data_IF_381399960158
#
_entry.id   IF_381399960158
#
_cell.length_a   1.000
_cell.length_b   1.000
_cell.length_c   1.000
_cell.angle_alpha   90.00
_cell.angle_beta   90.00
_cell.angle_gamma   90.00
#
_symmetry.space_group_name_H-M   'P 1'
#
loop_
_entity.id
_entity.type
_entity.pdbx_description
1 polymer ?
#
# COMPACT_ATOMS: atom_id res chain seq x y z
N UNK A 1 -8.24 7.46 -2.07
CA UNK A 1 -7.16 6.75 -1.54
C UNK A 1 -5.86 6.77 -2.46
N UNK A 2 -4.78 6.48 -2.44
CA UNK A 2 -3.62 6.29 -3.36
C UNK A 2 -2.32 5.14 -3.03
N UNK A 3 -1.70 4.07 -3.51
CA UNK A 3 -0.65 3.87 -3.49
C UNK A 3 0.32 4.21 -2.45
N UNK A 4 1.20 3.86 -2.11
CA UNK A 4 2.88 4.11 -1.44
C UNK A 4 3.34 4.59 -2.85
N UNK A 5 4.01 5.55 -3.32
CA UNK A 5 5.23 5.59 -4.06
C UNK A 5 6.84 4.92 -3.46
N UNK A 6 6.55 4.39 -2.36
CA UNK A 6 7.58 3.25 -2.27
C UNK A 6 6.96 2.40 -2.00
N UNK A 7 6.12 1.65 -2.64
CA UNK A 7 5.90 -0.06 -2.87
C UNK A 7 6.80 -0.30 -3.84
N UNK A 8 7.34 -1.87 -3.93
CA UNK A 8 8.15 -2.79 -4.47
C UNK A 8 7.18 -3.86 -4.31
N UNK A 9 6.65 -4.28 -5.59
CA UNK A 9 6.06 -6.01 -5.26
C UNK A 9 6.97 -6.79 -6.57
N UNK A 10 6.79 -8.37 -6.20
CA UNK A 10 7.63 -9.02 -6.33
C UNK A 10 6.74 -10.53 -6.44
N UNK A 11 7.11 -11.24 -7.19
CA UNK A 11 6.20 -12.62 -7.34
C UNK A 11 6.61 -13.53 -5.98
N UNK A 12 5.87 -13.97 -5.37
CA UNK A 12 5.25 -14.99 -4.12
C UNK A 12 5.90 -15.99 -4.40
N UNK A 13 6.19 -17.15 -3.43
CA UNK A 13 6.41 -18.58 -4.11
C UNK A 13 5.10 -19.13 -4.45
N UNK A 14 3.76 -18.80 -3.36
CA UNK A 14 2.68 -19.06 -4.33
C UNK A 14 2.38 -18.25 -5.50
N UNK A 15 1.84 -18.92 -6.81
CA UNK A 15 1.19 -18.25 -7.89
C UNK A 15 0.47 -16.81 -7.58
N UNK A 16 -0.80 -17.52 -6.53
CA UNK A 16 -1.77 -16.60 -6.51
C UNK A 16 -1.19 -15.18 -5.77
N UNK A 17 -0.38 -15.39 -5.23
CA UNK A 17 0.26 -14.40 -4.28
C UNK A 17 1.47 -13.69 -4.61
N UNK A 18 1.70 -12.22 -3.95
CA UNK A 18 2.90 -11.04 -4.09
C UNK A 18 3.39 -11.04 -3.11
N UNK A 19 4.40 -10.29 -2.94
CA UNK A 19 5.22 -9.57 -2.01
C UNK A 19 5.19 -8.44 -2.09
N UNK A 20 4.64 -7.49 -1.23
CA UNK A 20 4.75 -5.99 -1.36
C UNK A 20 5.69 -5.19 -0.31
N UNK A 21 6.64 -4.34 -0.29
CA UNK A 21 7.34 -4.23 0.49
C UNK A 21 7.39 -2.33 0.24
N UNK A 22 7.31 -1.70 1.46
CA UNK A 22 7.53 -0.64 1.48
C UNK A 22 8.35 -0.34 2.15
N UNK A 23 9.40 1.14 1.12
CA UNK A 23 10.75 1.27 1.33
C UNK A 23 10.87 2.36 2.31
N UNK A 24 9.44 3.08 2.68
CA UNK A 24 9.64 4.28 3.50
C UNK A 24 9.01 3.47 4.88
N UNK A 25 8.21 2.55 5.61
CA UNK A 25 7.88 2.06 6.40
C UNK A 25 8.34 0.93 6.82
N UNK A 26 9.03 0.31 6.14
CA UNK A 26 10.06 -1.22 6.16
C UNK A 26 8.90 -2.20 6.14
N UNK A 27 7.70 -2.24 5.75
CA UNK A 27 6.59 -3.22 6.17
C UNK A 27 6.85 -4.23 4.84
N UNK A 28 6.74 -4.91 5.12
CA UNK A 28 6.43 -6.40 4.19
C UNK A 28 5.26 -7.40 4.39
N UNK A 29 4.63 -7.05 3.81
CA UNK A 29 3.00 -8.05 3.16
C UNK A 29 3.14 -9.24 2.06
N UNK A 30 2.89 -9.99 2.48
CA UNK A 30 2.59 -10.88 1.11
C UNK A 30 0.85 -10.69 1.33
N UNK A 31 0.56 -11.05 0.07
CA UNK A 31 -1.20 -10.70 -0.49
C UNK A 31 -1.74 -11.57 -1.79
N UNK A 32 -2.87 -11.90 -1.43
CA UNK A 32 -3.57 -12.80 -2.63
C UNK A 32 -3.73 -11.58 -3.84
N UNK A 33 -3.68 -11.57 -5.07
CA UNK A 33 -3.23 -11.17 -6.97
C UNK A 33 -4.89 -10.28 -6.55
N UNK A 34 -5.96 -11.01 -6.04
CA UNK A 34 -7.61 -10.59 -6.36
C UNK A 34 -7.43 -9.30 -6.46
N UNK A 35 -6.70 -8.10 -5.64
CA UNK A 35 -7.38 -7.08 -5.25
C UNK A 35 -6.02 -5.87 -6.05
N UNK A 36 -5.25 -6.69 -6.51
CA UNK A 36 -3.83 -6.40 -6.27
C UNK A 36 -3.77 -5.16 -7.54
N UNK A 37 -4.68 -4.72 -8.18
CA UNK A 37 -4.83 -3.56 -9.28
C UNK A 37 -5.06 -2.46 -8.23
N UNK A 38 -5.23 -2.50 -7.24
CA UNK A 38 -5.72 -1.19 -6.18
C UNK A 38 -4.53 -0.61 -6.13
N UNK A 39 -3.23 -1.41 -5.90
CA UNK A 39 -1.90 -0.98 -6.26
C UNK A 39 -1.40 -0.41 -7.55
N UNK A 40 -2.11 -0.46 -8.63
CA UNK A 40 -1.35 -0.14 -10.31
C UNK A 40 -2.34 1.53 -10.03
N UNK A 41 -3.74 1.67 -9.63
CA UNK A 41 -3.91 2.73 -9.73
C UNK A 41 -3.19 3.63 -9.35
N UNK A 42 -3.37 5.05 -10.16
CA UNK A 42 -2.80 6.45 -9.69
C UNK A 42 -3.24 7.42 -8.55
N UNK A 43 -4.98 6.60 -8.33
CA UNK A 43 -6.17 6.51 -7.16
C UNK A 43 -7.23 5.96 -7.19
N UNK A 44 -7.78 5.50 -6.07
CA UNK A 44 -9.38 5.09 -6.21
C UNK A 44 -10.02 5.49 -5.29
N UNK A 45 -11.35 5.70 -5.09
CA UNK A 45 -12.63 5.88 -4.30
C UNK A 45 -12.29 5.15 -3.31
N UNK A 46 -12.38 4.91 -2.01
CA UNK A 46 -12.91 3.54 -0.84
C UNK A 46 -14.03 3.62 -0.67
N UNK A 47 -14.84 4.49 -0.90
CA UNK A 47 -16.02 4.55 -0.39
C UNK A 47 -16.80 3.45 -1.47
N UNK A 48 -16.72 3.41 -3.01
CA UNK A 48 -17.15 2.79 -3.37
C UNK A 48 -16.52 1.28 -3.87
N UNK A 49 -15.72 0.82 -3.38
CA UNK A 49 -14.69 -0.39 -3.00
C UNK A 49 -16.28 -1.23 -2.60
N UNK A 50 -16.16 -2.71 -3.35
CA UNK A 50 -16.73 -3.72 -2.34
C UNK A 50 -15.80 -4.20 -1.03
N UNK A 51 -17.14 -4.56 -0.35
CA UNK A 51 -16.38 -4.73 1.32
C UNK A 51 -15.36 -5.98 1.31
N UNK A 52 -15.00 -6.88 0.45
CA UNK A 52 -13.67 -7.10 0.83
C UNK A 52 -12.65 -6.64 0.46
N UNK A 53 -12.92 -5.52 -0.99
CA UNK A 53 -11.71 -4.43 -1.12
C UNK A 53 -11.38 -3.84 -0.48
N UNK A 54 -12.51 -3.28 0.24
CA UNK A 54 -12.33 -2.25 1.29
C UNK A 54 -11.48 -2.75 2.65
N UNK A 55 -11.98 -3.94 2.98
CA UNK A 55 -10.60 -5.13 4.17
C UNK A 55 -9.35 -4.63 3.99
N UNK A 56 -9.44 -4.68 2.16
CA UNK A 56 -7.83 -5.61 1.76
C UNK A 56 -6.85 -4.20 1.70
N UNK A 57 -8.04 -2.87 1.37
CA UNK A 57 -7.13 -1.62 1.28
C UNK A 57 -7.30 -0.99 2.95
N UNK A 58 -7.60 -1.61 3.91
CA UNK A 58 -7.45 -1.18 5.64
C UNK A 58 -6.29 -1.91 6.16
N UNK A 59 -6.37 -3.04 5.49
CA UNK A 59 -4.96 -4.14 5.84
C UNK A 59 -3.42 -3.56 5.42
N UNK A 60 -3.58 -2.90 4.28
CA UNK A 60 -2.50 -2.15 3.38
C UNK A 60 -2.23 -0.42 3.91
N UNK A 61 -3.21 0.00 4.36
CA UNK A 61 -3.73 0.98 5.00
C UNK A 61 -2.67 1.06 6.38
N UNK A 62 -2.64 -0.13 7.29
CA UNK A 62 -1.93 -0.13 8.04
C UNK A 62 -0.17 -0.50 8.34
N UNK A 63 0.30 -0.70 7.02
CA UNK A 63 1.31 -1.03 6.65
C UNK A 63 2.17 0.25 5.94
N UNK A 64 1.35 1.08 5.68
CA UNK A 64 1.70 2.53 4.70
C UNK A 64 1.37 1.96 3.18
N UNK A 65 1.36 0.65 2.75
CA UNK A 65 1.48 0.59 1.44
C UNK A 65 -0.22 1.09 0.72
N UNK A 66 -0.81 1.70 1.64
CA UNK A 66 -2.26 2.61 0.82
C UNK A 66 -2.23 3.90 1.72
N UNK A 67 -2.49 5.14 1.04
CA UNK A 67 -1.90 6.18 2.08
C UNK A 67 -3.38 7.24 1.39
N UNK A 68 -4.03 8.20 2.33
CA UNK A 68 -5.31 8.91 1.96
C UNK A 68 -4.78 9.56 1.42
N UNK A 69 -5.61 10.54 0.29
CA UNK A 69 -4.62 11.14 -1.10
C UNK A 69 -4.06 12.42 -0.65
N UNK A 70 -4.73 13.05 0.24
CA UNK A 70 -4.03 14.07 0.98
C UNK A 70 -2.56 13.93 1.73
N UNK A 71 -1.99 12.56 1.60
CA UNK A 71 -1.02 12.43 2.39
C UNK A 71 0.26 12.91 1.37
N UNK A 72 0.75 13.80 2.28
CA UNK A 72 2.49 14.30 1.70
C UNK A 72 3.48 13.11 1.99
N UNK A 73 3.78 12.47 1.44
CA UNK A 73 5.00 11.01 1.57
C UNK A 73 6.20 11.63 1.75
N UNK A 74 6.86 13.10 0.76
CA UNK A 74 8.40 13.85 1.28
C UNK A 74 8.35 14.30 2.56
N UNK A 75 6.95 14.85 2.80
CA UNK A 75 6.96 15.22 4.50
C UNK A 75 7.07 14.40 4.80
N UNK A 76 6.29 13.04 5.47
CA UNK A 76 7.05 11.76 6.07
C UNK A 76 7.77 11.62 6.20
N UNK A 77 8.65 11.07 4.91
CA UNK A 77 9.84 11.00 4.67
C UNK A 77 10.90 12.06 5.59
N UNK A 78 10.77 13.43 5.65
CA UNK A 78 11.58 14.51 6.15
C UNK A 78 11.30 14.21 7.94
N UNK A 79 10.31 14.33 8.25
CA UNK A 79 10.38 14.23 9.55
C UNK A 79 10.64 12.87 10.22
N UNK A 80 10.62 11.76 9.65
CA UNK A 80 11.26 10.33 9.75
C UNK A 80 12.71 10.62 10.17
N UNK A 81 13.52 11.13 8.60
CA UNK A 81 14.64 11.85 9.00
C UNK A 81 15.10 12.48 9.78
N UNK A 82 14.56 13.28 10.43
CA UNK A 82 14.96 14.61 11.69
C UNK A 82 14.27 14.02 12.96
N UNK A 83 13.56 12.73 13.00
CA UNK A 83 13.24 12.68 14.39
C UNK A 83 14.23 10.93 15.00
N UNK A 84 15.53 10.67 14.21
CA UNK A 84 16.57 9.80 14.64
C UNK A 84 17.60 10.89 14.44
#
# INVERSE_FOLDING_TARGET
>A
MKPSKYNFIWPADDPAKVIVFNSLTTALAEVEKTYLDLLDLPRFDYDTLPDPARRFADGLKQGGFILDDAADELKILKYAYNSN
#
